data_IF_838850729617
#
_entry.id   IF_838850729617
#
_cell.length_a   1.000
_cell.length_b   1.000
_cell.length_c   1.000
_cell.angle_alpha   90.00
_cell.angle_beta   90.00
_cell.angle_gamma   90.00
#
_symmetry.space_group_name_H-M   'P 1'
#
loop_
_entity.id
_entity.type
_entity.pdbx_description
1 polymer ?
#
# COMPACT_ATOMS: atom_id res chain seq x y z
N UNK A 1 3.27 -5.59 26.32
CA UNK A 1 2.51 -4.09 26.28
C UNK A 1 1.59 -4.25 25.27
N UNK A 2 0.65 -3.81 25.51
CA UNK A 2 -0.75 -3.89 24.14
C UNK A 2 0.23 -2.41 23.14
N UNK A 3 -0.38 -3.36 22.21
CA UNK A 3 -0.04 -2.28 21.03
C UNK A 3 -1.44 -2.08 20.79
N UNK A 4 -1.90 -0.82 20.24
CA UNK A 4 -3.26 -0.33 19.64
C UNK A 4 -3.11 0.64 18.14
N UNK A 5 -3.92 -0.68 17.08
CA UNK A 5 -3.51 -0.02 15.96
C UNK A 5 -5.35 0.54 15.47
N UNK A 6 -5.56 1.81 15.15
CA UNK A 6 -6.54 2.29 14.32
C UNK A 6 -6.67 2.43 12.74
N UNK A 7 -7.43 1.62 12.31
CA UNK A 7 -8.19 1.61 11.29
C UNK A 7 -9.31 1.95 10.42
N UNK A 8 -8.90 3.01 10.31
CA UNK A 8 -10.11 4.01 9.64
C UNK A 8 -11.41 3.64 8.69
N UNK A 9 -10.20 2.98 8.15
CA UNK A 9 -11.17 2.15 7.07
C UNK A 9 -10.69 0.77 6.32
N UNK A 10 -10.61 -0.49 5.36
CA UNK A 10 -10.45 -1.68 5.27
C UNK A 10 -9.87 -0.99 3.76
N UNK A 11 -9.87 0.59 3.41
CA UNK A 11 -8.97 0.52 2.15
C UNK A 11 -9.15 2.08 1.84
N UNK A 12 -7.89 2.31 1.21
CA UNK A 12 -7.85 3.96 0.84
C UNK A 12 -8.90 4.24 -0.17
N UNK A 13 -9.83 4.92 -0.07
CA UNK A 13 -10.75 5.68 -1.09
C UNK A 13 -12.22 5.24 -1.28
N UNK A 14 -12.61 4.41 0.15
CA UNK A 14 -14.37 4.23 0.41
C UNK A 14 -14.57 4.96 1.68
N UNK A 15 -13.87 5.94 2.15
CA UNK A 15 -14.53 6.55 2.93
C UNK A 15 -14.44 6.49 4.21
N UNK A 16 -13.92 7.19 5.29
CA UNK A 16 -14.26 6.64 6.81
C UNK A 16 -15.17 8.25 7.31
N UNK A 17 -16.06 7.86 8.70
CA UNK A 17 -16.44 8.87 9.47
C UNK A 17 -14.78 9.98 10.31
N UNK A 18 -15.12 11.00 10.01
CA UNK A 18 -14.65 11.91 10.68
C UNK A 18 -14.07 11.99 12.25
N UNK A 19 -15.60 11.55 13.22
CA UNK A 19 -15.79 11.70 14.50
C UNK A 19 -15.18 10.35 14.72
N UNK A 20 -15.51 9.33 13.92
CA UNK A 20 -14.71 7.99 14.53
C UNK A 20 -12.96 8.08 14.34
N UNK A 21 -12.80 8.82 13.74
CA UNK A 21 -11.44 8.95 13.20
C UNK A 21 -10.57 9.82 14.28
N UNK A 22 -11.53 11.17 14.97
CA UNK A 22 -11.34 11.75 15.87
C UNK A 22 -11.06 10.88 17.34
N UNK A 23 -12.25 9.95 17.19
CA UNK A 23 -12.24 9.33 18.82
C UNK A 23 -11.07 8.12 18.75
N UNK A 24 -10.53 7.79 17.14
CA UNK A 24 -9.62 6.75 17.37
C UNK A 24 -8.43 7.18 17.69
N UNK A 25 -7.96 8.59 17.28
CA UNK A 25 -6.55 9.54 17.92
C UNK A 25 -6.63 9.83 18.64
N UNK A 26 -8.13 10.42 19.59
CA UNK A 26 -7.90 10.23 21.02
C UNK A 26 -7.95 9.12 22.26
N UNK A 27 -8.29 7.85 21.60
CA UNK A 27 -7.57 6.56 22.10
C UNK A 27 -6.21 6.58 22.63
N UNK A 28 -5.46 6.57 21.95
CA UNK A 28 -3.96 6.58 21.72
C UNK A 28 -3.67 6.05 20.72
N UNK A 29 -3.69 5.86 19.90
CA UNK A 29 -3.02 4.58 19.25
C UNK A 29 -1.02 4.55 18.60
N UNK A 30 -0.85 3.08 18.87
CA UNK A 30 0.80 3.26 18.13
C UNK A 30 0.81 3.92 16.41
N UNK A 31 0.06 3.58 16.16
CA UNK A 31 0.24 3.24 15.01
C UNK A 31 -1.49 3.61 14.23
N UNK A 32 -1.45 4.07 12.96
CA UNK A 32 -2.72 4.22 12.00
C UNK A 32 -2.48 3.70 10.77
N UNK A 33 -2.37 2.43 10.72
CA UNK A 33 -2.90 1.76 9.79
C UNK A 33 -4.18 1.61 8.47
N UNK A 34 -4.10 1.80 7.37
CA UNK A 34 -4.94 1.67 6.23
C UNK A 34 -4.52 0.57 5.11
N UNK A 35 -5.10 0.18 4.04
CA UNK A 35 -4.76 -0.54 3.08
C UNK A 35 -5.52 -0.22 1.59
N UNK A 36 -4.96 -0.59 0.65
CA UNK A 36 -5.33 -0.62 -0.66
C UNK A 36 -5.69 -1.60 -1.42
N UNK A 37 -5.67 -2.76 -0.69
CA UNK A 37 -5.30 -3.94 -1.84
C UNK A 37 -6.95 -4.36 -1.98
N UNK A 38 -6.99 -4.97 -3.13
CA UNK A 38 -8.52 -6.09 -3.56
C UNK A 38 -8.48 -6.98 -4.90
N UNK A 39 -9.03 -7.76 -4.53
CA UNK A 39 -9.28 -8.92 -5.60
C UNK A 39 -10.03 -8.60 -6.58
N UNK A 40 -11.74 -7.93 -5.75
CA UNK A 40 -12.76 -8.11 -6.13
C UNK A 40 -13.00 -6.95 -7.95
N UNK A 41 -11.71 -6.21 -8.00
CA UNK A 41 -11.43 -5.50 -9.08
C UNK A 41 -10.69 -6.69 -10.35
N UNK A 42 -10.47 -7.80 -10.39
CA UNK A 42 -9.87 -8.52 -11.00
C UNK A 42 -8.49 -7.64 -11.51
N UNK A 43 -8.07 -8.65 -12.50
CA UNK A 43 -6.33 -8.28 -12.49
C UNK A 43 -6.41 -6.89 -13.34
N UNK A 44 -7.49 -5.81 -14.05
CA UNK A 44 -7.02 -4.80 -14.63
C UNK A 44 -5.99 -3.68 -13.75
N UNK A 45 -6.37 -3.12 -12.55
CA UNK A 45 -5.60 -2.49 -12.33
C UNK A 45 -3.94 -2.90 -12.02
N UNK A 46 -4.19 -4.23 -11.78
CA UNK A 46 -2.36 -4.75 -11.68
C UNK A 46 -2.21 -4.65 -12.79
N UNK A 47 -2.95 -5.06 -14.29
CA UNK A 47 -1.99 -5.62 -15.41
C UNK A 47 -1.99 -3.45 -15.88
N UNK A 48 -2.23 -2.52 -15.68
CA UNK A 48 -2.38 -1.27 -15.84
C UNK A 48 -1.20 -0.84 -14.80
N UNK A 49 -1.56 -0.91 -14.08
CA UNK A 49 -0.75 -0.50 -12.54
C UNK A 49 -0.90 1.24 -12.42
N UNK A 50 -2.57 0.94 -12.55
CA UNK A 50 -3.11 2.27 -11.88
C UNK A 50 -3.79 1.92 -10.77
N UNK A 51 -4.29 3.02 -9.75
CA UNK A 51 -5.20 2.80 -8.72
C UNK A 51 -6.74 2.67 -9.42
N UNK A 52 -7.41 2.14 -8.47
CA UNK A 52 -8.92 1.68 -8.57
C UNK A 52 -9.24 2.79 -8.09
N UNK A 53 -9.24 3.87 -7.11
CA UNK A 53 -9.86 4.58 -6.82
C UNK A 53 -9.13 6.14 -7.45
N UNK A 54 -10.02 6.78 -7.12
CA UNK A 54 -9.81 8.55 -8.06
C UNK A 54 -8.26 9.20 -7.19
N UNK A 55 -7.93 9.70 -7.12
CA UNK A 55 -6.58 10.56 -7.40
C UNK A 55 -7.13 11.39 -6.26
N UNK A 56 -8.74 11.88 -6.72
CA UNK A 56 -8.68 12.95 -5.26
C UNK A 56 -9.19 12.43 -4.52
N UNK A 57 -10.23 11.24 -4.46
CA UNK A 57 -10.01 11.26 -3.10
C UNK A 57 -9.14 10.38 -2.72
N UNK A 58 -8.25 9.36 -2.98
CA UNK A 58 -7.51 9.26 -2.09
C UNK A 58 -6.60 10.31 -1.39
N UNK A 59 -6.50 11.58 -2.27
CA UNK A 59 -6.18 12.46 -1.59
C UNK A 59 -6.68 12.93 -0.21
N UNK A 60 -7.43 13.51 -0.86
CA UNK A 60 -7.87 14.24 0.54
C UNK A 60 -8.78 12.84 1.53
N UNK A 61 -8.52 11.50 1.36
CA UNK A 61 -9.03 10.72 2.45
C UNK A 61 -7.15 11.01 3.15
N UNK A 62 -5.89 10.69 2.65
CA UNK A 62 -5.06 10.51 2.53
C UNK A 62 -4.42 11.52 3.68
N UNK A 63 -5.08 12.98 3.33
CA UNK A 63 -4.85 14.68 3.95
C UNK A 63 -5.16 14.25 5.24
N UNK A 64 -6.69 14.04 5.43
CA UNK A 64 -6.86 13.19 6.77
C UNK A 64 -6.29 12.35 7.79
N UNK A 65 -5.63 11.27 6.98
CA UNK A 65 -4.69 10.79 8.05
C UNK A 65 -3.47 10.87 8.05
N UNK A 66 -2.76 11.96 7.46
CA UNK A 66 -1.80 12.82 7.66
C UNK A 66 -1.53 13.88 8.37
N UNK A 67 -2.79 14.40 8.71
CA UNK A 67 -3.29 15.18 10.05
C UNK A 67 -3.55 14.19 11.09
N UNK A 68 -4.11 13.13 11.25
CA UNK A 68 -4.43 12.03 12.26
C UNK A 68 -2.89 11.69 12.66
N UNK A 69 -2.11 11.50 12.13
CA UNK A 69 -0.99 10.59 12.56
C UNK A 69 -0.08 11.90 13.11
N UNK A 70 0.13 13.19 12.66
CA UNK A 70 1.00 14.03 13.50
C UNK A 70 0.60 14.71 14.67
N UNK A 71 -1.23 14.52 15.18
CA UNK A 71 -1.85 14.92 16.19
C UNK A 71 -1.84 13.77 17.19
N UNK A 72 -1.32 12.38 16.59
CA UNK A 72 -1.19 10.94 17.73
C UNK A 72 -0.05 11.12 18.33
N UNK A 73 1.27 11.71 16.85
CA UNK A 73 2.56 11.94 17.14
C UNK A 73 3.02 10.24 16.83
N UNK A 74 2.34 9.35 15.35
CA UNK A 74 2.50 7.92 15.26
C UNK A 74 2.57 7.65 14.20
N UNK A 75 3.20 6.43 13.87
CA UNK A 75 3.45 6.32 11.83
C UNK A 75 2.25 5.96 11.25
N UNK A 76 2.03 6.25 10.13
CA UNK A 76 1.05 6.13 9.22
C UNK A 76 1.67 5.18 8.01
N UNK A 77 0.69 3.67 7.59
CA UNK A 77 0.95 3.08 7.11
C UNK A 77 -0.12 2.54 6.45
N UNK A 78 0.17 2.06 4.73
CA UNK A 78 -0.55 1.91 3.71
C UNK A 78 -0.12 0.54 3.73
N UNK A 79 -0.96 -0.86 3.45
CA UNK A 79 -0.49 -1.86 3.38
C UNK A 79 -0.12 -2.08 1.53
N UNK A 80 -1.13 -1.64 0.52
CA UNK A 80 -0.80 -1.75 -1.12
C UNK A 80 -1.21 -0.45 -1.64
N UNK A 81 -0.45 0.44 -1.88
CA UNK A 81 -0.85 1.67 -2.66
C UNK A 81 -1.12 1.36 -4.00
N UNK A 82 -2.62 2.08 -4.12
CA UNK A 82 -3.20 2.09 -5.49
C UNK A 82 -3.83 0.74 -5.38
N UNK A 83 -4.77 -0.02 -4.62
CA UNK A 83 -5.02 -1.33 -4.87
C UNK A 83 -3.98 -2.73 -5.40
N UNK A 84 -2.89 -2.38 -6.34
CA UNK A 84 -2.10 -3.42 -6.93
C UNK A 84 -0.94 -3.49 -6.55
N UNK A 85 -0.53 -2.42 -5.94
CA UNK A 85 0.78 -2.52 -5.11
C UNK A 85 2.08 -2.13 -6.20
N UNK A 86 1.59 -1.99 -7.34
CA UNK A 86 3.15 -1.89 -8.32
C UNK A 86 4.22 -0.72 -7.65
N UNK A 87 5.05 -1.10 -8.19
CA UNK A 87 6.05 0.20 -8.27
C UNK A 87 5.59 1.27 -8.60
N UNK A 88 4.81 1.72 -9.89
CA UNK A 88 4.32 2.85 -10.34
C UNK A 88 3.24 3.37 -9.33
N UNK A 89 2.26 2.18 -8.63
CA UNK A 89 1.01 3.10 -7.36
C UNK A 89 1.97 3.35 -6.59
N UNK A 90 3.34 2.70 -5.78
CA UNK A 90 3.53 3.35 -4.67
C UNK A 90 3.97 4.80 -4.99
N UNK A 91 5.33 5.17 -6.32
CA UNK A 91 5.44 6.33 -6.42
C UNK A 91 4.49 6.95 -6.88
N UNK A 92 3.46 7.06 -7.90
CA UNK A 92 1.78 7.53 -7.69
C UNK A 92 1.21 8.13 -5.71
N UNK A 93 1.39 7.01 -5.13
CA UNK A 93 1.17 7.48 -3.75
C UNK A 93 2.70 8.12 -3.05
N UNK A 94 3.85 8.56 -3.34
CA UNK A 94 4.61 8.83 -2.56
C UNK A 94 4.46 10.44 -3.09
N UNK A 95 4.14 10.65 -4.58
CA UNK A 95 3.89 12.12 -5.39
C UNK A 95 2.71 12.70 -4.47
N UNK A 96 1.49 12.60 -4.15
CA UNK A 96 0.30 12.50 -3.48
C UNK A 96 0.95 13.03 -1.97
N UNK A 97 1.45 11.79 -0.90
CA UNK A 97 2.24 12.45 0.12
C UNK A 97 3.01 13.65 0.16
N UNK A 98 4.35 13.66 -0.84
CA UNK A 98 4.91 15.01 -1.05
C UNK A 98 3.84 16.08 -1.41
N UNK A 99 2.97 16.01 -2.25
CA UNK A 99 2.49 17.76 -2.34
C UNK A 99 1.77 18.03 -1.10
N UNK A 100 1.26 17.06 -0.36
CA UNK A 100 0.28 16.79 1.15
C UNK A 100 1.49 17.39 2.01
N UNK A 101 2.47 17.43 2.08
CA UNK A 101 3.40 17.50 2.81
C UNK A 101 3.94 18.99 3.22
N UNK A 102 4.29 19.39 1.25
CA UNK A 102 4.11 20.42 1.20
C UNK A 102 2.92 21.54 1.66
N UNK A 103 2.11 21.38 1.42
CA UNK A 103 0.66 22.01 1.91
C UNK A 103 0.24 22.02 3.48
N UNK A 104 0.88 20.74 3.91
CA UNK A 104 0.41 21.03 5.13
C UNK A 104 1.56 21.45 6.10
N UNK A 105 2.86 21.82 5.61
CA UNK A 105 3.80 22.16 6.60
C UNK A 105 4.38 21.10 6.75
N UNK A 106 4.76 19.90 6.76
CA UNK A 106 4.91 18.66 7.31
C UNK A 106 6.31 18.50 6.89
N UNK A 107 7.29 18.20 7.42
CA UNK A 107 8.28 17.42 6.86
C UNK A 107 8.70 15.84 7.59
N UNK A 108 8.27 15.03 6.53
CA UNK A 108 8.12 13.49 6.82
C UNK A 108 9.24 12.63 6.18
N UNK A 109 9.88 11.86 7.31
CA UNK A 109 10.21 10.55 6.70
C UNK A 109 9.78 9.89 5.74
N UNK A 110 9.87 9.56 4.99
CA UNK A 110 8.98 8.17 4.23
C UNK A 110 9.81 6.97 3.74
N UNK A 111 8.97 5.84 3.99
CA UNK A 111 9.79 4.68 3.42
C UNK A 111 8.99 4.15 2.07
N UNK A 112 9.64 3.49 1.29
CA UNK A 112 8.59 3.15 -0.09
C UNK A 112 9.32 2.03 0.05
N UNK A 113 8.08 0.99 -0.12
CA UNK A 113 8.50 -0.36 -0.30
C UNK A 113 7.74 -1.07 -1.46
N UNK A 114 9.15 -1.57 -2.38
CA UNK A 114 8.22 -1.99 -3.69
C UNK A 114 8.44 -3.80 -3.77
N UNK A 115 7.26 -4.36 -4.18
CA UNK A 115 7.02 -5.94 -4.32
C UNK A 115 7.56 -6.17 -5.78
N UNK A 116 7.77 -4.92 -6.39
CA UNK A 116 7.90 -5.65 -7.92
C UNK A 116 8.68 -6.83 -7.99
N UNK A 117 8.45 -7.70 -8.40
CA UNK A 117 9.41 -9.51 -9.20
C UNK A 117 9.41 -8.99 -10.96
N UNK A 118 10.91 -9.19 -11.25
CA UNK A 118 11.00 -9.37 -12.45
C UNK A 118 10.42 -10.49 -13.14
N UNK A 119 10.07 -10.58 -14.63
CA UNK A 119 9.71 -11.87 -15.45
C UNK A 119 10.93 -12.91 -15.16
N UNK A 120 11.77 -12.84 -15.18
CA UNK A 120 12.94 -14.00 -15.41
C UNK A 120 12.70 -14.63 -13.64
N UNK A 121 12.80 -13.71 -13.07
CA UNK A 121 12.79 -14.44 -11.20
C UNK A 121 11.35 -15.58 -11.57
N UNK A 122 10.32 -15.40 -11.97
CA UNK A 122 9.24 -15.96 -12.71
C UNK A 122 9.64 -16.91 -14.00
N UNK A 123 10.29 -16.77 -14.13
CA UNK A 123 10.73 -17.48 -15.76
C UNK A 123 11.98 -18.84 -14.75
N UNK A 124 12.68 -18.57 -13.93
CA UNK A 124 13.68 -19.28 -13.25
C UNK A 124 12.75 -20.49 -12.39
N UNK A 125 11.78 -19.65 -11.44
CA UNK A 125 10.87 -20.34 -10.84
C UNK A 125 10.44 -21.70 -11.25
N UNK A 126 9.86 -21.29 -12.26
CA UNK A 126 8.53 -22.18 -13.27
C UNK A 126 9.77 -23.18 -13.95
N UNK A 127 11.06 -23.05 -14.36
CA UNK A 127 11.71 -24.00 -14.50
C UNK A 127 13.09 -24.88 -13.84
N UNK A 128 12.41 -24.51 -12.47
CA UNK A 128 12.94 -25.19 -11.66
C UNK A 128 11.95 -25.64 -10.97
N UNK A 129 10.64 -26.20 -11.02
CA UNK A 129 9.12 -26.60 -10.75
C UNK A 129 9.10 -25.80 -9.35
N UNK A 130 9.18 -24.53 -9.31
CA UNK A 130 8.98 -23.65 -7.95
C UNK A 130 7.71 -23.01 -7.70
N UNK A 131 6.83 -23.16 -8.88
CA UNK A 131 5.95 -22.71 -9.25
C UNK A 131 4.59 -23.37 -8.84
N UNK A 132 4.27 -23.15 -7.60
CA UNK A 132 2.42 -23.55 -7.36
C UNK A 132 1.24 -22.69 -7.42
N UNK A 133 0.51 -23.01 -8.69
CA UNK A 133 -0.41 -22.26 -8.93
C UNK A 133 -1.81 -22.40 -8.24
N UNK A 134 -1.80 -21.19 -7.56
CA UNK A 134 -3.35 -21.22 -6.80
C UNK A 134 -4.49 -21.18 -7.87
N UNK A 135 -5.74 -22.35 -7.95
CA UNK A 135 -6.37 -22.82 -8.28
C UNK A 135 -7.31 -21.49 -7.91
N UNK A 136 -8.50 -20.90 -9.43
CA UNK A 136 -8.28 -21.49 -10.50
C UNK A 136 -7.04 -20.71 -11.79
N UNK A 137 -5.70 -20.94 -11.28
CA UNK A 137 -5.05 -20.54 -11.90
C UNK A 137 -5.22 -20.51 -13.28
N UNK A 138 -4.10 -19.59 -14.79
CA UNK A 138 -4.23 -19.89 -16.06
C UNK A 138 -2.51 -20.74 -15.87
N UNK A 139 -2.40 -21.05 -17.21
CA UNK A 139 -1.08 -21.27 -17.57
C UNK A 139 0.33 -20.62 -17.50
N UNK A 140 1.30 -21.08 -17.10
CA UNK A 140 2.72 -19.60 -16.95
C UNK A 140 3.41 -20.26 -18.03
N UNK A 141 3.04 -20.65 -18.97
CA UNK A 141 3.89 -20.66 -20.58
C UNK A 141 4.69 -19.10 -20.69
N UNK A 142 5.51 -19.36 -21.67
CA UNK A 142 6.46 -18.21 -22.41
C UNK A 142 5.37 -17.40 -22.54
N UNK A 143 4.54 -17.24 -23.33
CA UNK A 143 3.71 -16.26 -23.72
C UNK A 143 2.73 -15.66 -22.63
N UNK A 144 2.69 -16.47 -21.96
CA UNK A 144 1.73 -15.78 -21.08
C UNK A 144 2.91 -15.26 -19.49
N UNK A 145 4.22 -15.44 -19.77
CA UNK A 145 4.96 -14.38 -19.07
C UNK A 145 5.33 -13.43 -20.14
N UNK A 146 5.73 -13.33 -21.17
CA UNK A 146 6.01 -12.45 -21.91
C UNK A 146 4.73 -10.88 -22.13
N UNK A 147 4.02 -11.84 -21.75
CA UNK A 147 2.25 -10.81 -21.88
C UNK A 147 1.95 -10.50 -20.07
N UNK A 148 2.83 -10.65 -19.60
CA UNK A 148 2.83 -9.92 -17.79
C UNK A 148 3.27 -8.68 -17.99
N UNK A 149 2.57 -7.44 -17.38
CA UNK A 149 3.32 -6.11 -17.51
C UNK A 149 3.63 -6.10 -16.28
N UNK A 150 2.59 -6.33 -15.18
CA UNK A 150 3.47 -6.37 -13.56
C UNK A 150 2.82 -7.53 -12.71
N UNK A 151 3.82 -8.43 -12.38
CA UNK A 151 4.40 -8.77 -11.40
C UNK A 151 4.68 -8.65 -9.86
N UNK A 152 3.85 -8.74 -9.08
CA UNK A 152 4.28 -8.11 -7.19
C UNK A 152 4.00 -9.16 -6.39
N UNK A 153 5.05 -9.26 -5.22
CA UNK A 153 5.15 -10.53 -4.78
C UNK A 153 4.16 -9.61 -3.21
N UNK A 154 4.14 -10.69 -2.49
CA UNK A 154 2.81 -10.44 -1.50
C UNK A 154 4.63 -10.35 0.08
N UNK A 155 4.58 -8.99 0.51
CA UNK A 155 5.38 -8.94 1.26
C UNK A 155 5.15 -8.96 2.60
N UNK A 156 6.13 -9.98 3.70
CA UNK A 156 5.65 -10.25 4.60
C UNK A 156 5.71 -8.69 5.83
N UNK A 157 5.30 -8.97 7.06
CA UNK A 157 5.33 -8.25 8.03
C UNK A 157 6.84 -7.45 8.54
N UNK A 158 7.75 -8.60 8.28
CA UNK A 158 9.32 -8.13 8.43
C UNK A 158 9.36 -6.79 7.73
N UNK A 159 9.08 -6.85 6.17
CA UNK A 159 9.01 -5.36 5.68
C UNK A 159 8.61 -4.32 6.36
N UNK A 160 7.20 -4.37 7.17
CA UNK A 160 6.51 -3.29 7.51
C UNK A 160 7.52 -3.15 8.58
N UNK A 161 8.13 -3.77 9.55
CA UNK A 161 8.74 -3.80 10.33
C UNK A 161 9.93 -3.20 10.23
N UNK A 162 10.73 -3.27 9.38
CA UNK A 162 11.95 -3.09 9.02
C UNK A 162 11.71 -1.61 8.64
N UNK A 163 10.73 -1.18 8.01
CA UNK A 163 10.35 0.39 7.59
C UNK A 163 9.87 0.95 8.71
N UNK A 164 8.98 0.49 9.44
CA UNK A 164 8.69 1.51 10.78
C UNK A 164 9.92 1.54 11.86
N UNK A 165 10.87 0.60 11.83
CA UNK A 165 12.49 0.82 12.88
C UNK A 165 13.45 1.35 12.25
N UNK A 166 12.99 2.15 10.63
CA UNK A 166 13.70 3.22 10.22
C UNK A 166 13.42 4.49 10.80
N UNK A 167 12.01 4.70 11.62
CA UNK A 167 11.93 6.02 12.27
C UNK A 167 10.99 6.53 11.10
N UNK A 168 10.25 5.67 10.46
CA UNK A 168 9.28 6.65 9.12
C UNK A 168 8.02 6.95 9.68
N UNK A 169 7.87 7.97 9.13
CA UNK A 169 6.58 8.55 9.47
C UNK A 169 5.67 8.13 8.86
N UNK A 170 5.69 7.70 7.61
CA UNK A 170 4.69 7.16 6.58
C UNK A 170 5.84 5.80 5.70
N UNK A 171 4.63 4.76 5.65
CA UNK A 171 5.08 3.68 5.22
C UNK A 171 3.94 3.60 3.94
N UNK A 172 4.73 3.22 2.45
CA UNK A 172 3.53 3.22 1.63
C UNK A 172 4.38 2.19 1.14
#
# INVERSE_FOLDING_TARGET
MQTRVLVPSGVLGLGFDSDALARGVAAGPDIIAIDGGSTDSGPFYLGTGTSKYSRSVCRDEWRQLLEARAAAGVPLVIGSCGTCGTASTVDWMFEITCELAAELGQTLRVARLYSDVPVEALRHARDADRLIPLHPAQATDDDALAGMTNIVALAGAEQIQTAINTGADVVL
#
